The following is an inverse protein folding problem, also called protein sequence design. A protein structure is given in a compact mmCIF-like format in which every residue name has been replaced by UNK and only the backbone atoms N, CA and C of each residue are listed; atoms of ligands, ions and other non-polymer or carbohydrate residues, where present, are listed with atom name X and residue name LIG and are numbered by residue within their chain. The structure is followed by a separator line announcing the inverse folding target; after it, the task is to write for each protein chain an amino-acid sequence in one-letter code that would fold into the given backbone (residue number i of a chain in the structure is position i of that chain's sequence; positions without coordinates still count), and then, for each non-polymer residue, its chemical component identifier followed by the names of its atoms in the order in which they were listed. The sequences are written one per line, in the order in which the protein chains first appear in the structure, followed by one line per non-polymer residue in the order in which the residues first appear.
data_IF_402133901325
#
_entry.id   IF_402133901325
#
_cell.length_a   1.000
_cell.length_b   1.000
_cell.length_c   1.000
_cell.angle_alpha   90.00
_cell.angle_beta   90.00
_cell.angle_gamma   90.00
#
_symmetry.space_group_name_H-M   'P 1'
#
loop_
_entity.id
_entity.type
_entity.pdbx_description
1 polymer ?
#
# COMPACT_ATOMS: atom_id res chain seq x y z
N UNK A 1 -12.44 -8.79 33.31
CA UNK A 1 -12.32 -7.91 32.11
C UNK A 1 -10.73 -8.45 31.50
N UNK A 2 -11.24 -9.08 30.41
CA UNK A 2 -9.69 -9.58 29.69
C UNK A 2 -10.07 -9.00 28.19
N UNK A 3 -8.85 -7.68 28.28
CA UNK A 3 -8.89 -7.35 27.37
C UNK A 3 -8.30 -8.22 25.57
N UNK A 4 -9.25 -8.21 25.03
CA UNK A 4 -8.74 -8.72 23.61
C UNK A 4 -8.16 -8.10 22.75
N UNK A 5 -6.95 -7.61 22.99
CA UNK A 5 -6.07 -6.88 22.02
C UNK A 5 -5.63 -7.62 20.89
N UNK A 6 -6.65 -7.26 19.73
CA UNK A 6 -6.47 -7.07 18.02
C UNK A 6 -5.32 -6.78 17.57
N UNK A 7 -4.76 -7.43 17.07
CA UNK A 7 -3.49 -6.95 15.94
C UNK A 7 -4.15 -5.88 15.48
N UNK A 8 -3.56 -4.59 15.38
CA UNK A 8 -4.21 -3.96 14.14
C UNK A 8 -3.84 -4.32 12.93
N UNK A 9 -4.89 -4.40 12.16
CA UNK A 9 -5.14 -5.46 10.86
C UNK A 9 -3.80 -4.82 10.08
N UNK A 10 -2.70 -5.60 9.93
CA UNK A 10 -1.25 -5.59 9.19
C UNK A 10 -1.84 -5.67 7.68
N UNK A 11 -2.41 -4.91 7.24
CA UNK A 11 -2.26 -4.82 5.60
C UNK A 11 -0.88 -5.51 5.19
N UNK A 12 -0.74 -6.51 4.39
CA UNK A 12 0.53 -6.92 4.09
C UNK A 12 1.61 -6.07 3.89
N UNK A 13 2.62 -6.87 4.38
CA UNK A 13 4.12 -6.06 4.29
C UNK A 13 4.66 -5.46 3.30
N UNK A 14 4.37 -5.19 2.48
CA UNK A 14 4.77 -4.14 1.41
C UNK A 14 4.88 -3.05 1.54
N UNK A 15 6.58 -3.08 1.47
CA UNK A 15 7.17 -1.68 1.98
C UNK A 15 6.95 -0.45 0.43
N UNK A 16 6.47 0.74 0.75
CA UNK A 16 6.04 1.74 -0.25
C UNK A 16 7.47 2.59 -0.78
N UNK A 17 8.82 2.36 0.23
CA UNK A 17 9.26 3.70 0.13
C UNK A 17 9.98 4.40 -0.65
N UNK A 18 10.48 5.24 -0.79
CA UNK A 18 11.18 5.21 -1.92
C UNK A 18 12.44 4.21 -2.96
N UNK A 19 12.77 4.07 -2.01
CA UNK A 19 13.69 2.52 -2.56
C UNK A 19 13.38 1.46 -2.99
N UNK A 20 11.85 0.88 -2.31
CA UNK A 20 11.03 0.07 -2.52
C UNK A 20 10.59 0.28 -4.03
N UNK A 21 10.27 1.26 -4.73
CA UNK A 21 9.57 1.09 -5.95
C UNK A 21 9.92 0.87 -7.22
N UNK A 22 8.89 -0.50 -7.72
CA UNK A 22 9.42 -1.00 -8.83
C UNK A 22 8.40 -1.00 -9.85
N UNK A 23 8.97 0.01 -11.36
CA UNK A 23 7.66 0.10 -12.10
C UNK A 23 7.09 -1.38 -12.35
N UNK A 24 7.55 -2.66 -12.31
CA UNK A 24 6.74 -3.52 -12.68
C UNK A 24 5.92 -4.76 -11.81
N UNK A 25 6.57 -4.52 -10.41
CA UNK A 25 6.09 -5.57 -9.39
C UNK A 25 5.73 -4.55 -7.88
N UNK A 26 6.21 -3.64 -7.64
CA UNK A 26 5.99 -2.58 -6.86
C UNK A 26 5.50 -1.34 -6.96
N UNK A 27 4.52 -0.84 -7.60
CA UNK A 27 4.21 0.59 -8.29
C UNK A 27 3.01 1.38 -7.68
N UNK A 28 2.49 2.68 -8.10
CA UNK A 28 1.41 2.83 -7.50
C UNK A 28 0.14 2.17 -7.63
N UNK A 29 -0.19 1.21 -8.26
CA UNK A 29 -1.26 0.54 -8.34
C UNK A 29 -0.72 -0.74 -6.91
N UNK A 30 0.10 -1.38 -7.03
CA UNK A 30 0.40 -1.43 -5.57
C UNK A 30 0.15 -1.43 -4.40
N UNK A 31 0.90 -0.17 -3.86
CA UNK A 31 0.46 0.71 -2.94
C UNK A 31 -0.90 1.38 -2.76
N UNK A 32 -1.73 1.78 -4.00
CA UNK A 32 -3.45 1.66 -3.89
C UNK A 32 -4.11 0.73 -3.57
N UNK A 33 -3.94 -0.15 -3.92
CA UNK A 33 -4.03 -1.71 -3.21
C UNK A 33 -4.34 -1.75 -2.08
N UNK A 34 -2.97 -1.72 -1.69
CA UNK A 34 -2.78 -1.94 -0.10
C UNK A 34 -3.63 -0.60 0.37
N UNK A 35 -3.32 0.62 0.74
CA UNK A 35 -4.22 1.50 0.68
C UNK A 35 -5.47 1.84 1.33
N UNK A 36 -6.47 0.83 0.30
CA UNK A 36 -7.87 0.97 -0.30
C UNK A 36 -8.10 -0.27 0.93
N UNK A 37 -7.33 -1.28 0.85
CA UNK A 37 -7.48 -2.46 1.96
C UNK A 37 -7.38 -2.12 3.34
N UNK A 38 -6.55 -0.96 3.46
CA UNK A 38 -6.05 -0.39 4.89
C UNK A 38 -7.17 0.42 5.16
N UNK A 39 -8.10 1.04 4.46
CA UNK A 39 -8.53 2.84 4.93
C UNK A 39 -10.19 2.02 4.56
N UNK A 40 -10.50 1.36 3.70
CA UNK A 40 -11.85 0.88 3.19
C UNK A 40 -12.23 -0.55 3.00
N UNK A 41 -11.01 -1.62 3.76
CA UNK A 41 -11.41 -3.04 3.30
C UNK A 41 -12.01 -3.27 2.15
N UNK A 42 -11.60 -2.50 0.98
CA UNK A 42 -12.03 -3.25 -0.23
C UNK A 42 -10.64 -3.05 -1.36
N UNK A 43 -11.16 -4.00 -2.47
CA UNK A 43 -9.64 -3.69 -3.35
C UNK A 43 -9.87 -3.02 -4.42
N UNK A 44 -9.06 -2.50 -5.45
CA UNK A 44 -9.34 -2.03 -6.11
C UNK A 44 -9.40 -2.69 -7.80
N UNK A 45 -9.83 -2.20 -8.67
CA UNK A 45 -10.30 -2.76 -9.48
C UNK A 45 -9.14 -3.96 -10.60
N UNK A 46 -9.05 -5.37 -11.01
CA UNK A 46 -8.08 -6.22 -11.10
C UNK A 46 -7.58 -5.67 -12.09
N UNK A 47 -8.27 -5.04 -13.11
CA UNK A 47 -7.50 -4.51 -14.26
C UNK A 47 -6.32 -3.22 -14.52
N UNK A 48 -6.72 -2.67 -13.20
CA UNK A 48 -5.48 -1.55 -12.32
C UNK A 48 -4.39 -2.56 -12.33
N UNK A 49 -4.40 -3.20 -10.78
CA UNK A 49 -3.06 -3.99 -10.69
C UNK A 49 -2.49 -4.75 -11.42
N UNK A 50 -3.48 -5.66 -12.53
CA UNK A 50 -2.38 -5.79 -13.58
C UNK A 50 -2.77 -6.01 -14.79
N UNK A 51 -2.55 -4.15 -14.88
CA UNK A 51 -1.93 -3.22 -16.12
C UNK A 51 -0.81 -4.03 -16.72
N UNK A 52 0.71 -3.69 -16.18
CA UNK A 52 1.67 -4.46 -16.36
C UNK A 52 1.66 -6.02 -16.58
N UNK A 53 1.18 -6.82 -15.62
CA UNK A 53 1.27 -8.29 -16.32
C UNK A 53 0.32 -8.64 -17.32
N UNK A 54 -0.61 -7.71 -17.68
CA UNK A 54 -1.53 -7.84 -18.89
C UNK A 54 -0.71 -7.84 -20.16
N UNK A 55 -0.20 -6.46 -20.01
CA UNK A 55 0.89 -5.59 -21.08
C UNK A 55 2.12 -6.62 -21.70
N UNK A 56 2.52 -7.15 -20.50
CA UNK A 56 3.92 -8.19 -20.40
C UNK A 56 3.40 -9.64 -21.25
N UNK A 57 1.93 -10.05 -21.25
CA UNK A 57 1.69 -11.16 -22.15
C UNK A 57 0.94 -11.26 -23.39
N UNK A 58 1.27 -9.42 -23.57
CA UNK A 58 1.59 -9.43 -25.26
C UNK A 58 2.96 -9.57 -25.78
N UNK A 59 2.93 -9.65 -27.17
CA UNK A 59 4.29 -10.11 -27.94
C UNK A 59 4.90 -8.40 -27.71
N UNK A 60 4.41 -7.15 -28.13
CA UNK A 60 4.94 -5.89 -27.52
C UNK A 60 5.04 -6.04 -26.18
N UNK A 61 4.83 -5.95 -25.29
CA UNK A 61 5.07 -5.93 -23.97
C UNK A 61 6.28 -6.59 -23.65
N UNK A 62 6.54 -7.70 -24.33
CA UNK A 62 7.65 -8.70 -24.02
C UNK A 62 8.72 -8.18 -24.97
N UNK A 63 8.69 -7.96 -25.64
CA UNK A 63 9.58 -6.78 -26.63
C UNK A 63 9.94 -5.25 -25.81
N UNK A 64 9.30 -4.95 -25.20
CA UNK A 64 8.92 -3.76 -24.47
C UNK A 64 10.14 -3.64 -22.92
N UNK A 65 9.48 -4.60 -22.11
CA UNK A 65 9.96 -5.35 -20.92
C UNK A 65 11.59 -5.09 -20.71
N UNK A 66 12.41 -5.66 -20.95
CA UNK A 66 13.58 -4.40 -21.33
C UNK A 66 14.10 -3.33 -20.63
N UNK A 67 12.91 -2.24 -21.59
CA UNK A 67 13.19 -0.74 -21.67
C UNK A 67 12.53 -0.87 -20.50
N UNK A 68 11.39 -1.27 -20.18
CA UNK A 68 10.57 -0.85 -18.95
C UNK A 68 11.55 -1.26 -17.23
N UNK A 69 12.04 -2.35 -17.32
CA UNK A 69 13.13 -2.54 -16.28
C UNK A 69 14.34 -1.91 -16.05
N UNK A 70 15.23 -0.97 -17.08
CA UNK A 70 15.45 0.45 -17.12
C UNK A 70 15.19 1.10 -16.55
N UNK A 71 13.24 1.36 -16.25
CA UNK A 71 13.12 2.64 -15.65
C UNK A 71 12.77 2.08 -14.39
N UNK A 72 13.08 1.65 -13.74
CA UNK A 72 12.89 0.91 -12.31
C UNK A 72 13.89 1.55 -11.73
N UNK A 73 15.46 0.99 -12.40
CA UNK A 73 16.94 1.54 -12.24
C UNK A 73 16.99 3.09 -12.11
N UNK A 74 16.03 3.72 -12.86
CA UNK A 74 16.60 5.01 -12.77
C UNK A 74 16.98 5.77 -11.55
N UNK A 75 17.77 6.98 -11.74
CA UNK A 75 18.54 7.35 -10.54
C UNK A 75 17.38 8.20 -9.79
N UNK A 76 16.60 7.13 -9.06
CA UNK A 76 16.31 7.81 -7.60
C UNK A 76 17.58 8.16 -6.63
N UNK A 77 16.98 9.85 -6.58
CA UNK A 77 18.39 10.24 -5.96
C UNK A 77 18.82 9.55 -3.92
N UNK A 78 19.69 9.36 -4.59
CA UNK A 78 20.33 8.39 -2.91
C UNK A 78 21.07 9.84 -2.02
N UNK A 79 19.77 10.38 -1.73
CA UNK A 79 19.58 11.15 -0.53
C UNK A 79 20.45 10.19 0.53
N UNK A 80 21.61 10.59 0.61
CA UNK A 80 22.57 9.57 1.62
C UNK A 80 22.03 9.89 3.15
N UNK A 81 21.01 9.08 3.83
CA UNK A 81 20.58 9.43 5.16
C UNK A 81 20.68 7.97 5.73
N UNK A 82 21.49 7.49 6.93
CA UNK A 82 21.73 6.41 7.32
C UNK A 82 20.77 6.70 8.72
N UNK A 83 19.71 6.16 8.43
CA UNK A 83 18.17 5.79 9.28
C UNK A 83 18.07 4.45 8.98
N UNK A 84 17.91 3.43 9.64
CA UNK A 84 17.55 2.03 9.20
C UNK A 84 16.24 1.88 9.07
N UNK A 85 16.49 1.44 7.87
CA UNK A 85 15.03 1.85 6.53
C UNK A 85 14.31 0.34 7.55
N UNK A 86 13.01 0.41 8.38
CA UNK A 86 12.40 -0.52 8.58
C UNK A 86 11.24 -0.15 7.78
N UNK A 87 11.06 -0.93 6.78
CA UNK A 87 9.72 -1.00 5.78
C UNK A 87 8.69 0.27 6.27
N UNK A 88 8.44 1.20 5.18
CA UNK A 88 7.19 2.30 5.14
C UNK A 88 6.41 1.07 4.94
N UNK A 89 5.48 0.51 5.71
CA UNK A 89 4.20 0.25 5.50
C UNK A 89 3.23 0.68 6.03
N UNK A 90 1.76 0.95 5.47
CA UNK A 90 0.63 1.98 5.92
C UNK A 90 0.42 1.28 7.38
N UNK A 91 0.57 2.19 7.87
CA UNK A 91 -0.34 2.52 9.76
C UNK A 91 -0.72 3.50 9.91
N UNK A 92 -1.72 3.50 11.15
CA UNK A 92 -2.63 4.06 11.29
C UNK A 92 -1.38 5.17 12.64
N UNK A 93 -1.77 6.21 12.20
CA UNK A 93 -1.08 7.01 13.54
C UNK A 93 -1.91 7.54 14.92
N UNK A 94 -3.46 6.89 14.83
CA UNK A 94 -3.85 7.06 15.72
C UNK A 94 -4.45 5.83 16.31
N UNK A 95 -4.08 4.74 17.79
CA UNK A 95 -3.92 3.85 18.26
C UNK A 95 -5.13 3.61 18.95
N UNK A 96 -6.02 4.96 19.54
CA UNK A 96 -6.78 5.16 20.58
C UNK A 96 -7.70 5.74 20.02
N UNK A 97 -9.09 5.94 20.05
CA UNK A 97 -10.30 6.76 19.92
C UNK A 97 -10.32 7.51 21.68
N UNK A 98 -10.34 8.65 21.38
CA UNK A 98 -10.82 9.21 22.69
C UNK A 98 -12.30 9.11 22.90
N UNK A 99 -12.31 9.39 24.58
CA UNK A 99 -13.69 8.81 24.69
C UNK A 99 -15.31 10.03 24.54
N UNK A 100 -14.76 10.75 23.94
CA UNK A 100 -15.64 12.03 23.21
C UNK A 100 -16.16 11.68 21.51
N UNK A 101 -14.95 11.22 20.82
CA UNK A 101 -15.19 10.34 19.20
C UNK A 101 -15.81 8.89 19.28
N UNK A 102 -16.17 8.29 20.16
CA UNK A 102 -16.56 6.67 20.36
C UNK A 102 -18.17 6.84 20.93
N UNK A 103 -18.80 8.20 20.99
CA UNK A 103 -19.85 8.83 21.36
C UNK A 103 -20.46 9.45 19.90
N UNK A 104 -19.75 9.56 19.12
CA UNK A 104 -20.22 10.37 17.67
C UNK A 104 -20.71 8.70 16.73
N UNK A 105 -19.34 8.06 17.05
CA UNK A 105 -19.54 6.88 16.13
C UNK A 105 -21.49 5.91 16.52
N UNK A 106 -21.06 5.65 18.42
CA UNK A 106 -22.21 4.88 18.55
C UNK A 106 -23.43 5.57 18.33
N UNK A 107 -23.33 6.96 18.31
CA UNK A 107 -24.45 7.95 17.88
C UNK A 107 -25.11 7.07 16.19
N UNK A 108 -23.63 7.74 15.41
CA UNK A 108 -24.13 6.95 14.13
C UNK A 108 -24.33 5.42 13.41
N UNK A 109 -23.96 4.86 14.52
CA UNK A 109 -23.93 3.37 14.20
C UNK A 109 -25.67 3.07 14.55
N UNK A 110 -25.68 3.87 15.90
CA UNK A 110 -27.67 3.84 15.95
C UNK A 110 -28.91 4.36 15.47
N UNK A 111 -28.23 5.39 14.43
CA UNK A 111 -29.09 6.01 13.30
C UNK A 111 -29.44 4.90 11.82
N UNK A 112 -28.64 3.97 12.07
CA UNK A 112 -28.94 3.13 10.54
C UNK A 112 -28.80 1.57 11.21
#
# INVERSE_FOLDING_TARGET
MRESNAPAQTAGRACFGAHDYNLLRNNCNHFTHAASRFLLNTDIPEDIINMIPTLLNTPLGRMMQPMLEQMTTGPHTQVTQRVQESCVGLTSTKTTLSEDEEGDLITIQAMM
#
